data_IF_056658228654
#
_entry.id   IF_056658228654
#
_cell.length_a   1.000
_cell.length_b   1.000
_cell.length_c   1.000
_cell.angle_alpha   90.00
_cell.angle_beta   90.00
_cell.angle_gamma   90.00
#
_symmetry.space_group_name_H-M   'P 1'
#
loop_
_entity.id
_entity.type
_entity.pdbx_description
1 polymer ?
#
# COMPACT_ATOMS: atom_id res chain seq x y z
N UNK A 1 -12.63 -5.78 -7.45
CA UNK A 1 -12.08 -5.58 -5.85
C UNK A 1 -12.16 -6.94 -5.08
N UNK A 2 -11.63 -7.55 -4.57
CA UNK A 2 -12.23 -8.46 -3.85
C UNK A 2 -12.43 -8.89 -2.63
N UNK A 3 -13.62 -9.18 -2.42
CA UNK A 3 -14.66 -8.60 -0.68
C UNK A 3 -13.38 -9.71 0.00
N UNK A 4 -12.98 -10.50 -0.29
CA UNK A 4 -12.01 -11.17 1.01
C UNK A 4 -11.27 -10.51 1.10
N UNK A 5 -10.81 -9.53 0.58
CA UNK A 5 -9.49 -8.48 1.08
C UNK A 5 -10.09 -7.77 1.85
N UNK A 6 -11.17 -6.98 1.43
CA UNK A 6 -11.97 -6.22 2.50
C UNK A 6 -12.03 -6.81 3.76
N UNK A 7 -12.89 -7.80 3.85
CA UNK A 7 -13.10 -7.96 5.33
C UNK A 7 -11.59 -8.41 5.95
N UNK A 8 -11.14 -9.04 5.17
CA UNK A 8 -9.42 -9.29 6.43
C UNK A 8 -9.15 -8.04 6.49
N UNK A 9 -9.14 -6.81 5.82
CA UNK A 9 -8.15 -5.56 6.01
C UNK A 9 -8.97 -5.23 7.58
N UNK A 10 -10.59 -5.22 7.83
CA UNK A 10 -11.75 -5.12 8.62
C UNK A 10 -11.12 -5.81 9.62
N UNK A 11 -10.81 -7.33 10.01
CA UNK A 11 -10.29 -7.82 10.63
C UNK A 11 -8.89 -7.25 11.53
N UNK A 12 -7.72 -6.89 10.60
CA UNK A 12 -6.77 -6.42 10.57
C UNK A 12 -6.92 -5.05 11.36
N UNK A 13 -7.07 -3.96 11.15
CA UNK A 13 -7.75 -2.70 11.78
C UNK A 13 -8.41 -2.78 13.24
N UNK A 14 -8.96 -4.11 13.41
CA UNK A 14 -9.76 -4.45 14.43
C UNK A 14 -8.67 -5.21 15.83
N UNK A 15 -7.94 -5.67 14.85
CA UNK A 15 -7.06 -6.27 15.97
C UNK A 15 -5.57 -5.58 16.16
N UNK A 16 -5.34 -4.38 14.85
CA UNK A 16 -4.23 -3.30 15.64
C UNK A 16 -5.07 -2.41 17.21
N UNK A 17 -6.67 -2.14 17.02
CA UNK A 17 -6.98 -1.62 18.02
C UNK A 17 -7.63 -2.06 19.19
N UNK A 18 -7.41 -4.17 19.26
CA UNK A 18 -7.36 -4.47 20.05
C UNK A 18 -9.45 -4.08 20.45
N UNK A 19 -9.72 -4.19 19.37
CA UNK A 19 -11.56 -4.23 19.07
C UNK A 19 -11.94 -5.43 19.20
N UNK A 20 -13.15 -5.99 19.89
CA UNK A 20 -13.86 -6.72 19.84
C UNK A 20 -14.59 -7.05 18.22
N UNK A 21 -15.38 -7.60 17.81
CA UNK A 21 -16.56 -7.56 17.22
C UNK A 21 -17.63 -7.12 17.73
N UNK A 22 -18.38 -7.48 18.80
CA UNK A 22 -19.22 -6.50 19.55
C UNK A 22 -18.62 -4.86 19.84
N UNK A 23 -17.41 -4.75 19.46
CA UNK A 23 -17.43 -2.94 20.32
C UNK A 23 -17.33 -2.78 18.41
N UNK A 24 -16.65 -3.44 17.74
CA UNK A 24 -17.28 -2.59 16.27
C UNK A 24 -18.39 -2.22 16.25
N UNK A 25 -19.54 -3.67 16.01
CA UNK A 25 -20.84 -3.29 16.49
C UNK A 25 -21.33 -2.63 16.85
N UNK A 26 -20.92 -1.75 18.06
CA UNK A 26 -21.48 -0.64 18.48
C UNK A 26 -21.26 0.65 17.91
N UNK A 27 -20.10 0.76 17.39
CA UNK A 27 -19.17 1.90 16.77
C UNK A 27 -19.50 2.09 15.66
N UNK A 28 -20.22 1.14 14.82
CA UNK A 28 -20.38 1.00 13.23
C UNK A 28 -22.07 1.20 13.34
N UNK A 29 -22.84 0.98 14.58
CA UNK A 29 -23.95 0.95 14.40
C UNK A 29 -24.78 -0.38 13.41
N UNK A 30 -23.74 -1.10 13.30
CA UNK A 30 -24.22 -2.29 12.54
C UNK A 30 -24.49 -3.60 13.37
N UNK A 31 -26.01 -4.32 13.72
CA UNK A 31 -25.93 -5.01 14.42
C UNK A 31 -24.63 -6.17 14.66
N UNK A 32 -24.95 -7.12 15.66
CA UNK A 32 -23.57 -7.70 15.80
C UNK A 32 -24.27 -9.22 15.39
N UNK A 33 -25.16 -9.56 14.94
CA UNK A 33 -25.42 -10.51 14.07
C UNK A 33 -25.24 -10.29 12.70
N UNK A 34 -25.57 -9.47 12.31
CA UNK A 34 -24.68 -8.56 10.81
C UNK A 34 -23.56 -8.79 10.55
N UNK A 35 -22.69 -8.66 11.66
CA UNK A 35 -21.07 -8.44 11.25
C UNK A 35 -20.85 -10.10 11.37
N UNK A 36 -21.57 -10.86 12.42
CA UNK A 36 -21.07 -11.74 12.44
C UNK A 36 -21.86 -13.14 11.17
N UNK A 37 -22.46 -12.77 10.36
CA UNK A 37 -23.25 -13.30 9.31
C UNK A 37 -21.95 -12.76 7.88
N UNK A 38 -22.02 -11.31 8.53
CA UNK A 38 -20.61 -11.25 7.25
C UNK A 38 -19.78 -11.70 6.94
N UNK A 39 -18.76 -11.68 8.41
CA UNK A 39 -17.72 -12.14 8.30
C UNK A 39 -17.51 -13.90 8.58
N UNK A 40 -18.30 -14.36 9.25
CA UNK A 40 -18.50 -15.81 9.34
C UNK A 40 -18.57 -16.37 7.80
N UNK A 41 -19.56 -15.82 7.23
CA UNK A 41 -19.88 -16.30 5.94
C UNK A 41 -18.73 -15.94 4.41
N UNK A 42 -17.90 -15.18 4.98
CA UNK A 42 -17.18 -14.42 3.84
C UNK A 42 -18.12 -13.42 3.22
N UNK A 43 -19.90 -13.18 3.04
CA UNK A 43 -20.53 -12.58 2.40
C UNK A 43 -19.86 -11.10 1.92
N UNK A 44 -20.55 -10.54 0.48
CA UNK A 44 -20.45 -9.42 -0.14
C UNK A 44 -20.84 -8.47 1.26
N UNK A 45 -19.79 -7.49 1.22
CA UNK A 45 -20.15 -6.25 2.09
C UNK A 45 -20.85 -5.12 1.13
N UNK A 46 -21.76 -4.69 1.66
CA UNK A 46 -22.54 -3.45 0.43
C UNK A 46 -21.56 -1.91 0.75
N UNK A 47 -21.51 -1.30 -0.35
CA UNK A 47 -20.84 0.08 0.25
C UNK A 47 -21.41 0.93 1.38
N UNK A 48 -22.52 0.86 1.56
CA UNK A 48 -22.78 2.01 3.03
C UNK A 48 -22.83 1.45 4.63
N UNK A 49 -22.17 -0.11 3.73
CA UNK A 49 -21.85 -0.99 5.55
C UNK A 49 -20.44 -0.51 6.33
N UNK A 50 -19.60 -0.85 4.78
CA UNK A 50 -18.10 -0.35 4.69
C UNK A 50 -17.80 1.10 4.84
N UNK A 51 -18.52 1.76 4.38
CA UNK A 51 -18.91 3.52 5.04
C UNK A 51 -19.13 3.59 6.36
N UNK A 52 -19.52 3.22 6.96
CA UNK A 52 -19.93 2.97 8.30
C UNK A 52 -18.90 2.44 9.53
N UNK A 53 -18.53 1.67 8.86
CA UNK A 53 -17.25 0.52 9.47
C UNK A 53 -16.02 1.55 9.54
N UNK A 54 -15.55 2.21 7.92
CA UNK A 54 -14.48 2.97 8.27
C UNK A 54 -14.70 4.56 8.87
N UNK A 55 -16.06 4.46 9.36
CA UNK A 55 -16.14 6.04 9.93
C UNK A 55 -16.24 5.56 11.45
N UNK A 56 -16.68 4.54 11.89
CA UNK A 56 -16.22 4.00 13.22
C UNK A 56 -14.43 3.91 13.56
N UNK A 57 -14.01 3.54 12.45
CA UNK A 57 -12.68 3.96 12.36
C UNK A 57 -11.83 4.85 12.95
N UNK A 58 -12.31 6.15 12.05
CA UNK A 58 -11.70 7.32 12.12
C UNK A 58 -11.19 7.64 10.57
N UNK A 59 -11.67 6.56 9.44
CA UNK A 59 -10.91 6.65 8.57
C UNK A 59 -11.96 7.51 7.21
N UNK A 60 -11.64 8.13 6.58
CA UNK A 60 -12.68 7.95 5.14
C UNK A 60 -12.55 6.95 4.35
N UNK A 61 -13.48 7.27 3.64
CA UNK A 61 -13.44 5.53 2.24
C UNK A 61 -11.81 5.57 1.72
N UNK A 62 -11.73 6.58 1.44
CA UNK A 62 -10.43 6.62 0.42
C UNK A 62 -9.30 6.37 1.12
N UNK A 63 -9.08 6.74 2.41
CA UNK A 63 -8.05 6.40 2.99
C UNK A 63 -8.27 4.37 3.20
N UNK A 64 -9.59 4.17 3.42
CA UNK A 64 -9.75 2.56 3.63
C UNK A 64 -9.21 1.79 2.40
N UNK A 65 -9.53 2.10 0.83
CA UNK A 65 -8.99 1.70 -0.11
C UNK A 65 -8.07 1.84 -0.21
N UNK A 66 -7.13 2.89 0.15
CA UNK A 66 -5.64 2.99 -0.29
C UNK A 66 -4.82 1.95 0.64
N UNK A 67 -5.15 2.10 2.13
CA UNK A 67 -5.07 0.67 2.66
C UNK A 67 -4.85 -0.65 2.49
N UNK A 68 -5.80 -1.12 1.36
CA UNK A 68 -5.84 -2.34 0.39
C UNK A 68 -5.03 -2.23 -0.67
N UNK A 69 -4.69 -1.45 -1.18
CA UNK A 69 -3.66 -1.57 -1.88
C UNK A 69 -2.13 -1.48 -1.76
N UNK A 70 -2.05 -1.73 -0.27
CA UNK A 70 -0.79 -2.02 0.25
C UNK A 70 -0.76 -3.69 0.75
N UNK A 71 -0.58 -4.03 -0.71
CA UNK A 71 -0.19 -5.75 -0.84
C UNK A 71 1.23 -5.82 -0.62
N UNK A 72 1.17 -6.95 0.91
CA UNK A 72 2.85 -7.50 1.34
C UNK A 72 3.80 -7.82 0.33
N UNK A 73 3.50 -7.98 -1.16
CA UNK A 73 3.95 -7.93 -2.05
C UNK A 73 5.10 -7.04 -2.63
N UNK A 74 4.83 -6.20 -2.68
CA UNK A 74 4.89 -4.78 -3.65
C UNK A 74 5.49 -3.31 -2.83
N UNK A 75 6.06 -3.57 -1.76
CA UNK A 75 7.22 -2.53 -1.45
C UNK A 75 8.40 -2.64 -2.14
N UNK A 76 8.97 -1.97 -2.95
CA UNK A 76 9.01 -0.20 -2.84
C UNK A 76 8.98 0.43 -4.00
N UNK A 77 7.46 1.16 -4.19
CA UNK A 77 8.03 2.33 -4.58
C UNK A 77 7.72 3.58 -3.55
N UNK A 78 8.93 4.61 -3.60
CA UNK A 78 8.75 5.72 -2.25
C UNK A 78 7.24 6.13 -2.31
N UNK A 79 6.24 5.95 -2.06
CA UNK A 79 5.21 7.12 -1.88
C UNK A 79 5.89 7.53 -0.51
N UNK A 80 6.03 8.95 -0.69
CA UNK A 80 6.68 10.09 0.06
C UNK A 80 8.27 10.58 -0.12
N UNK A 81 8.49 9.87 -1.67
CA UNK A 81 10.19 10.28 -1.30
C UNK A 81 10.08 11.61 -2.46
N UNK A 82 9.56 12.98 -1.32
CA UNK A 82 9.77 14.20 -2.12
C UNK A 82 11.07 14.50 -3.61
N UNK A 83 12.09 14.50 -3.32
CA UNK A 83 12.74 13.75 -4.52
C UNK A 83 12.27 13.22 -5.92
N UNK A 84 12.04 12.08 -5.89
CA UNK A 84 11.28 11.20 -6.62
C UNK A 84 10.26 11.57 -7.59
N UNK A 85 9.40 12.27 -6.34
CA UNK A 85 8.05 13.18 -7.08
C UNK A 85 8.51 14.27 -7.63
N UNK A 86 9.49 14.70 -7.20
CA UNK A 86 9.70 16.45 -7.60
C UNK A 86 10.51 15.83 -9.32
N UNK A 87 11.32 14.61 -9.23
CA UNK A 87 12.36 14.60 -10.72
C UNK A 87 11.27 13.96 -11.11
N UNK A 88 9.90 13.41 -11.28
CA UNK A 88 8.79 12.45 -11.91
C UNK A 88 8.13 14.06 -12.77
N UNK A 89 7.82 15.01 -11.62
CA UNK A 89 6.87 16.65 -12.32
C UNK A 89 7.91 17.36 -12.90
N UNK A 90 9.29 17.28 -12.86
CA UNK A 90 10.14 17.92 -13.58
C UNK A 90 10.55 16.89 -14.92
N UNK A 91 10.65 15.70 -14.69
CA UNK A 91 10.81 15.05 -16.20
C UNK A 91 9.24 15.27 -17.19
N UNK A 92 7.96 15.46 -16.52
CA UNK A 92 6.67 15.65 -16.97
C UNK A 92 6.89 16.86 -18.05
N UNK A 93 7.55 17.99 -17.65
CA UNK A 93 7.64 19.29 -18.37
C UNK A 93 8.71 19.04 -19.25
N UNK A 94 9.15 18.27 -19.74
CA UNK A 94 10.49 17.89 -20.58
C UNK A 94 9.92 17.51 -21.65
N UNK A 95 10.60 18.46 -23.14
CA UNK A 95 10.51 17.24 -24.30
C UNK A 95 10.45 15.92 -24.68
N UNK A 96 9.91 15.73 -25.79
CA UNK A 96 9.96 14.01 -26.15
C UNK A 96 11.41 13.57 -25.88
N UNK A 97 12.38 14.62 -26.45
CA UNK A 97 13.69 13.97 -27.00
C UNK A 97 14.36 14.36 -25.39
N UNK A 98 14.25 15.21 -25.04
CA UNK A 98 14.54 15.07 -23.74
C UNK A 98 14.42 14.13 -22.78
N UNK A 99 13.29 13.81 -22.40
CA UNK A 99 12.92 12.60 -21.69
C UNK A 99 13.21 11.37 -22.35
N UNK A 100 13.34 11.28 -23.52
CA UNK A 100 14.42 9.69 -23.90
C UNK A 100 15.64 10.02 -23.78
N UNK A 101 16.34 10.91 -23.53
CA UNK A 101 17.59 11.24 -22.68
C UNK A 101 17.65 11.06 -21.12
N UNK A 102 16.83 11.46 -20.68
CA UNK A 102 16.80 11.39 -19.79
C UNK A 102 16.48 9.23 -18.92
N UNK A 103 15.54 9.10 -19.33
CA UNK A 103 15.83 7.64 -19.33
C UNK A 103 17.26 6.61 -19.72
N UNK A 104 17.70 7.37 -20.61
CA UNK A 104 19.06 6.85 -20.74
C UNK A 104 19.88 7.16 -19.54
N UNK A 105 20.07 8.30 -19.39
CA UNK A 105 20.69 8.39 -18.18
C UNK A 105 20.36 7.48 -16.90
N UNK A 106 19.33 7.90 -16.43
CA UNK A 106 19.03 7.15 -15.29
C UNK A 106 19.05 5.41 -15.42
N UNK A 107 18.99 4.49 -16.87
CA UNK A 107 19.92 3.51 -16.87
C UNK A 107 21.10 2.95 -17.09
N UNK A 108 21.89 4.17 -17.57
CA UNK A 108 23.47 4.60 -16.89
C UNK A 108 23.72 4.13 -15.52
N UNK A 109 22.86 5.11 -15.20
CA UNK A 109 23.04 5.37 -13.88
C UNK A 109 22.68 4.03 -12.94
N UNK A 110 21.61 3.32 -13.00
CA UNK A 110 21.71 1.85 -12.32
C UNK A 110 22.04 1.08 -13.07
N UNK A 111 23.27 0.88 -13.67
CA UNK A 111 24.13 0.21 -14.34
C UNK A 111 25.27 0.44 -13.87
N UNK A 112 26.08 1.08 -13.20
CA UNK A 112 27.39 1.89 -12.61
C UNK A 112 26.76 1.53 -11.00
N UNK A 113 25.61 1.42 -10.51
CA UNK A 113 25.81 1.32 -9.03
C UNK A 113 25.60 -0.20 -9.55
N UNK A 114 24.89 -0.89 -10.15
CA UNK A 114 25.22 -2.12 -10.32
C UNK A 114 26.43 -3.23 -10.44
N UNK A 115 27.23 -2.28 -11.33
CA UNK A 115 28.93 -2.71 -11.20
C UNK A 115 29.96 -2.36 -10.38
N UNK A 116 29.28 -1.06 -9.45
CA UNK A 116 30.28 -0.98 -8.02
C UNK A 116 29.52 -1.84 -7.13
N UNK A 117 28.75 -2.33 -7.09
CA UNK A 117 28.03 -3.56 -6.35
C UNK A 117 28.86 -4.83 -6.16
N UNK A 118 29.19 -5.55 -7.23
CA UNK A 118 29.91 -6.50 -8.33
C UNK A 118 31.37 -6.13 -7.68
N UNK A 119 32.15 -4.82 -7.64
CA UNK A 119 33.56 -4.50 -7.64
C UNK A 119 33.57 -4.43 -5.96
N UNK A 120 32.49 -3.92 -5.02
CA UNK A 120 32.50 -4.09 -3.85
C UNK A 120 32.77 -5.79 -3.37
N UNK A 121 31.85 -6.38 -3.60
CA UNK A 121 31.96 -7.67 -3.10
C UNK A 121 33.32 -8.50 -3.80
N UNK A 122 33.82 -8.41 -4.66
CA UNK A 122 35.03 -8.79 -5.06
C UNK A 122 36.40 -8.19 -4.28
N UNK A 123 36.57 -6.98 -3.71
CA UNK A 123 37.35 -6.35 -2.52
C UNK A 123 37.37 -7.29 -1.37
N UNK A 124 36.04 -7.57 -0.58
CA UNK A 124 35.66 -8.55 0.55
C UNK A 124 36.24 -9.76 0.89
N UNK A 125 36.39 -10.42 -0.51
CA UNK A 125 36.73 -11.79 -0.59
C UNK A 125 38.69 -12.03 -0.59
N UNK A 126 39.27 -11.15 -0.30
CA UNK A 126 40.45 -11.37 0.00
C UNK A 126 40.98 -11.71 1.48
N UNK A 127 40.52 -12.32 2.57
CA UNK A 127 40.59 -12.76 3.61
C UNK A 127 40.37 -13.77 3.85
N UNK A 128 40.87 -15.17 2.71
CA UNK A 128 40.63 -16.74 3.20
C UNK A 128 42.24 -17.04 2.93
#
# INVERSE_FOLDING_TARGET
MDNEAVLKKIEEINKSKEWSMYRLSKESGIAQSTLSSLFGRRANISLPKLGRICQAFGLKMSDFFSLLEEEPGDREVCQNNYEIIEMVQMAATLSKNNRRLLRSMILVMEELERENRRKGECNNGKDC
#
